data_IF_755151598984
#
_entry.id   IF_755151598984
#
_cell.length_a   1.000
_cell.length_b   1.000
_cell.length_c   1.000
_cell.angle_alpha   90.00
_cell.angle_beta   90.00
_cell.angle_gamma   90.00
#
_symmetry.space_group_name_H-M   'P 1'
#
loop_
_entity.id
_entity.type
_entity.pdbx_description
1 polymer ?
#
# COMPACT_ATOMS: atom_id res chain seq x y z
N UNK A 1 46.19 74.64 23.57
CA UNK A 1 45.51 74.40 24.50
C UNK A 1 44.65 73.09 24.32
N UNK A 2 45.32 71.72 24.85
CA UNK A 2 44.42 70.42 24.98
C UNK A 2 43.35 70.99 25.89
N UNK A 3 42.56 69.80 25.95
CA UNK A 3 41.93 68.70 26.07
C UNK A 3 40.58 68.15 25.53
N UNK A 4 40.15 67.34 25.23
CA UNK A 4 40.37 65.95 25.87
C UNK A 4 39.59 64.78 24.91
N UNK A 5 39.71 63.35 25.64
CA UNK A 5 39.36 62.04 24.70
C UNK A 5 37.79 61.69 24.86
N UNK A 6 37.35 61.09 24.19
CA UNK A 6 36.52 59.39 24.36
C UNK A 6 36.95 59.09 23.68
N UNK A 7 37.28 58.01 23.85
CA UNK A 7 36.63 56.48 22.79
C UNK A 7 35.15 56.30 23.30
N UNK A 8 34.65 55.83 21.56
CA UNK A 8 33.33 54.83 21.88
C UNK A 8 33.23 53.72 20.86
N UNK A 9 33.54 52.58 21.44
CA UNK A 9 33.54 51.36 21.22
C UNK A 9 32.14 51.34 18.93
N UNK A 10 33.49 50.06 18.75
CA UNK A 10 32.16 49.26 18.04
C UNK A 10 31.12 48.69 17.72
N UNK A 11 30.40 48.74 17.24
CA UNK A 11 28.99 48.06 16.61
C UNK A 11 28.93 47.91 15.64
N UNK A 12 29.90 46.69 14.83
CA UNK A 12 29.44 45.70 14.01
C UNK A 12 28.30 45.35 14.22
N UNK A 13 27.08 45.68 13.54
CA UNK A 13 25.92 45.38 13.79
C UNK A 13 25.66 44.21 12.03
N UNK A 14 26.18 43.11 12.52
CA UNK A 14 26.10 42.28 11.42
C UNK A 14 25.03 41.34 12.03
N UNK A 15 23.61 42.08 11.24
CA UNK A 15 22.50 41.24 10.72
C UNK A 15 22.50 40.15 9.77
N UNK A 16 22.70 38.76 10.67
CA UNK A 16 22.42 37.40 10.07
C UNK A 16 21.22 37.43 10.16
N UNK A 17 20.39 37.80 9.21
CA UNK A 17 18.70 37.22 8.90
C UNK A 17 18.95 35.95 7.71
N UNK A 18 19.70 35.52 7.19
CA UNK A 18 19.74 34.63 6.39
C UNK A 18 19.82 32.96 7.05
N UNK A 19 20.58 32.42 7.97
CA UNK A 19 20.66 30.97 7.57
C UNK A 19 19.49 30.35 8.47
N UNK A 20 18.57 30.66 9.08
CA UNK A 20 17.83 30.48 9.85
C UNK A 20 16.32 30.36 8.86
N UNK A 21 16.12 31.48 7.85
CA UNK A 21 15.64 31.18 7.03
C UNK A 21 15.83 30.14 5.53
N UNK A 22 16.83 29.81 5.27
CA UNK A 22 17.44 29.10 4.26
C UNK A 22 17.54 27.77 4.86
N UNK A 23 17.81 27.39 6.61
CA UNK A 23 17.58 25.82 7.00
C UNK A 23 16.23 25.18 6.75
N UNK A 24 15.15 26.41 7.22
CA UNK A 24 13.48 26.34 7.06
C UNK A 24 12.71 25.78 5.58
N UNK A 25 13.50 26.48 4.95
CA UNK A 25 13.38 26.71 2.97
C UNK A 25 13.70 24.86 3.25
N UNK A 26 14.78 24.89 3.61
CA UNK A 26 15.91 23.60 2.98
C UNK A 26 15.16 22.15 3.52
N UNK A 27 14.69 22.43 5.03
CA UNK A 27 13.74 21.49 5.41
C UNK A 27 12.13 21.18 4.97
N UNK A 28 11.85 22.46 4.73
CA UNK A 28 10.13 22.35 3.73
C UNK A 28 10.26 21.15 2.26
N UNK A 29 11.81 21.94 2.06
CA UNK A 29 12.30 21.24 0.64
C UNK A 29 12.37 19.74 1.06
N UNK A 30 13.02 18.77 1.91
CA UNK A 30 13.38 17.81 2.05
C UNK A 30 11.83 16.93 2.64
N UNK A 31 11.03 17.88 3.17
CA UNK A 31 10.21 17.16 3.89
C UNK A 31 9.00 16.77 2.54
N UNK A 32 8.84 17.14 1.37
CA UNK A 32 8.17 17.17 0.16
C UNK A 32 8.83 16.03 -0.90
N UNK A 33 9.76 15.32 -0.28
CA UNK A 33 10.33 14.41 -0.98
C UNK A 33 10.14 12.51 -0.48
N UNK A 34 9.52 13.06 1.16
CA UNK A 34 9.22 11.72 1.93
C UNK A 34 7.75 11.53 1.58
N UNK A 35 7.00 12.31 0.40
CA UNK A 35 5.42 12.03 0.08
C UNK A 35 5.29 10.86 -1.01
N UNK A 36 6.51 10.45 -1.46
CA UNK A 36 6.63 9.68 -2.60
C UNK A 36 7.32 8.47 -2.65
N UNK A 37 7.56 7.69 -1.57
CA UNK A 37 8.17 6.76 -1.12
C UNK A 37 7.47 5.19 -0.93
N UNK A 38 6.08 5.65 -1.14
CA UNK A 38 5.47 4.62 -1.20
C UNK A 38 5.75 2.76 -1.72
N UNK A 39 5.45 1.88 -0.97
CA UNK A 39 5.82 0.33 -1.45
C UNK A 39 5.19 -0.13 -2.46
N UNK A 40 6.04 -0.11 -3.75
CA UNK A 40 5.16 -0.49 -4.61
C UNK A 40 4.60 -2.01 -5.10
N UNK A 41 5.05 -3.07 -4.15
CA UNK A 41 4.67 -3.96 -4.24
C UNK A 41 4.40 -4.76 -2.30
N UNK A 42 4.21 -5.84 -1.83
CA UNK A 42 4.47 -6.09 -0.59
C UNK A 42 4.85 -7.53 -1.06
N UNK A 43 5.63 -8.07 -0.05
CA UNK A 43 6.76 -9.34 0.18
C UNK A 43 5.11 -10.45 0.62
N UNK A 44 4.74 -10.73 1.14
CA UNK A 44 3.22 -11.61 1.68
C UNK A 44 2.03 -10.21 1.73
N UNK A 45 1.03 -11.38 1.90
CA UNK A 45 -0.53 -11.23 2.38
C UNK A 45 -0.99 -11.76 3.00
N UNK A 46 -1.34 -11.01 4.31
CA UNK A 46 -2.60 -11.54 5.61
C UNK A 46 -3.89 -11.07 4.57
N UNK A 47 -4.68 -12.47 4.56
CA UNK A 47 -5.82 -12.48 4.13
C UNK A 47 -6.79 -12.88 5.25
N UNK A 48 -7.97 -11.93 5.35
CA UNK A 48 -8.90 -11.89 6.67
C UNK A 48 -9.96 -11.79 5.73
N UNK A 49 -10.76 -13.11 6.63
CA UNK A 49 -12.34 -12.92 5.89
C UNK A 49 -13.19 -13.33 7.33
N UNK A 50 -13.78 -11.69 7.52
CA UNK A 50 -14.88 -11.72 8.64
C UNK A 50 -16.32 -11.75 8.44
N UNK A 51 -16.55 -12.05 7.15
CA UNK A 51 -17.47 -12.32 6.52
C UNK A 51 -18.09 -13.70 7.26
N UNK A 52 -19.17 -14.25 6.99
CA UNK A 52 -20.14 -15.56 6.50
C UNK A 52 -19.86 -16.11 6.02
N UNK A 53 -19.14 -15.62 4.59
CA UNK A 53 -19.33 -16.86 3.18
C UNK A 53 -18.05 -17.08 3.00
N UNK A 54 -17.97 -18.33 2.23
CA UNK A 54 -16.47 -18.33 1.38
C UNK A 54 -16.51 -16.97 0.24
N UNK A 55 -15.20 -16.61 0.61
CA UNK A 55 -14.79 -15.37 -0.67
C UNK A 55 -13.57 -16.18 -1.75
N UNK A 56 -13.32 -15.71 -2.59
CA UNK A 56 -13.02 -16.28 -3.87
C UNK A 56 -11.67 -14.78 -4.47
N UNK A 57 -10.77 -15.46 -4.64
CA UNK A 57 -9.85 -14.29 -5.30
C UNK A 57 -8.30 -14.92 -6.01
N UNK A 58 -7.76 -13.41 -6.49
CA UNK A 58 -7.02 -14.30 -7.27
C UNK A 58 -5.59 -12.76 -7.09
N UNK A 59 -4.54 -13.68 -6.45
CA UNK A 59 -3.46 -12.45 -6.51
C UNK A 59 -2.76 -12.03 -7.54
N UNK A 60 -2.31 -11.57 -7.48
CA UNK A 60 -1.32 -10.82 -8.87
C UNK A 60 -0.12 -10.26 -8.47
N UNK A 61 0.77 -9.96 -9.00
CA UNK A 61 1.56 -8.74 -9.08
C UNK A 61 3.10 -8.99 -10.11
N UNK A 62 4.49 -9.02 -9.66
CA UNK A 62 5.14 -8.72 -10.75
C UNK A 62 6.86 -8.52 -9.89
N UNK A 63 7.64 -8.71 -10.71
CA UNK A 63 8.71 -8.49 -10.01
C UNK A 63 9.38 -7.37 -8.92
N UNK A 64 10.06 -7.77 -7.67
CA UNK A 64 9.78 -7.09 -6.12
C UNK A 64 9.79 -5.67 -6.61
N UNK A 65 9.05 -4.65 -5.96
CA UNK A 65 8.98 -3.47 -6.10
C UNK A 65 8.52 -2.45 -7.37
N UNK A 66 8.02 -3.69 -8.25
CA UNK A 66 7.34 -2.98 -9.68
C UNK A 66 5.67 -3.43 -9.69
N UNK A 67 5.35 -2.04 -10.31
CA UNK A 67 3.81 -2.25 -10.36
C UNK A 67 3.65 -2.62 -11.97
N UNK A 68 3.17 -3.95 -11.64
CA UNK A 68 2.90 -5.18 -12.46
C UNK A 68 1.98 -6.50 -11.82
N UNK A 69 1.60 -7.07 -13.33
CA UNK A 69 0.63 -8.16 -13.04
C UNK A 69 1.15 -9.59 -13.85
N UNK A 70 2.47 -9.68 -14.14
CA UNK A 70 2.90 -10.83 -14.75
C UNK A 70 2.84 -12.12 -14.51
N UNK A 71 3.16 -12.16 -12.55
CA UNK A 71 2.45 -13.20 -12.06
C UNK A 71 0.93 -13.30 -11.38
N UNK A 72 0.82 -14.03 -11.56
CA UNK A 72 -1.39 -14.34 -11.05
C UNK A 72 -0.87 -15.90 -10.50
N UNK A 73 -1.89 -15.95 -9.34
CA UNK A 73 -2.31 -16.86 -8.80
C UNK A 73 -2.92 -18.30 -9.44
N UNK A 74 -3.10 -19.50 -8.55
CA UNK A 74 -4.96 -19.81 -8.93
C UNK A 74 -5.38 -18.97 -8.06
N UNK A 75 -6.61 -19.38 -8.50
CA UNK A 75 -7.92 -18.49 -7.38
C UNK A 75 -7.82 -19.48 -6.29
N UNK A 76 -8.04 -18.87 -5.31
CA UNK A 76 -8.03 -18.72 -3.83
C UNK A 76 -9.58 -18.76 -2.97
N UNK A 77 -9.52 -20.05 -2.77
CA UNK A 77 -10.95 -19.88 -1.63
C UNK A 77 -10.86 -19.59 -0.75
N UNK A 78 -11.28 -18.83 0.72
CA UNK A 78 -10.81 -18.54 1.36
C UNK A 78 -12.09 -18.98 2.96
N UNK A 79 -12.21 -19.17 3.38
CA UNK A 79 -13.60 -20.19 4.29
C UNK A 79 -14.30 -18.83 4.97
N UNK A 80 -15.52 -18.93 5.81
CA UNK A 80 -15.69 -17.79 6.58
C UNK A 80 -15.21 -17.75 8.19
N UNK A 81 -14.90 -16.36 8.53
CA UNK A 81 -14.61 -16.16 9.82
C UNK A 81 -12.99 -16.77 10.21
N UNK A 82 -12.13 -16.83 9.22
CA UNK A 82 -10.97 -17.26 8.74
C UNK A 82 -9.82 -16.07 8.35
N UNK A 83 -8.47 -16.37 9.04
CA UNK A 83 -7.28 -15.46 8.61
C UNK A 83 -6.67 -16.59 7.97
N UNK A 84 -5.96 -16.12 6.96
CA UNK A 84 -4.96 -17.41 6.21
C UNK A 84 -3.31 -16.42 5.94
N UNK A 85 -2.35 -16.67 5.85
CA UNK A 85 -1.20 -15.94 5.56
C UNK A 85 -0.70 -16.52 4.07
N UNK A 86 -1.05 -15.60 2.84
CA UNK A 86 -0.68 -15.57 1.73
C UNK A 86 0.81 -15.29 1.79
N UNK A 87 2.46 -16.18 2.28
CA UNK A 87 3.78 -16.01 2.73
C UNK A 87 4.85 -15.32 1.41
N UNK A 88 4.41 -15.18 0.78
CA UNK A 88 4.74 -14.64 -1.01
C UNK A 88 4.50 -15.02 -2.08
N UNK A 89 4.25 -14.45 -3.26
CA UNK A 89 4.00 -14.84 -4.40
C UNK A 89 4.64 -16.01 -4.83
N UNK A 90 4.73 -17.27 -4.48
CA UNK A 90 5.40 -18.07 -4.85
C UNK A 90 5.23 -18.51 -6.03
N UNK A 91 6.25 -18.15 -7.51
CA UNK A 91 5.97 -18.49 -8.81
C UNK A 91 5.83 -20.11 -8.92
N UNK A 92 4.44 -19.99 -9.63
CA UNK A 92 3.46 -21.13 -10.05
C UNK A 92 4.76 -22.19 -10.35
N UNK A 93 5.68 -22.33 -10.84
CA UNK A 93 7.18 -22.74 -11.47
C UNK A 93 8.06 -23.07 -10.82
N UNK A 94 8.37 -22.17 -9.37
CA UNK A 94 9.48 -22.32 -8.67
C UNK A 94 10.37 -21.14 -9.64
N UNK A 95 11.35 -20.29 -8.49
CA UNK A 95 11.90 -19.06 -8.70
C UNK A 95 11.68 -18.11 -7.67
N UNK A 96 12.61 -16.94 -7.55
CA UNK A 96 12.68 -15.63 -6.31
C UNK A 96 10.95 -15.65 -6.05
N UNK A 97 11.18 -14.94 -5.03
CA UNK A 97 9.78 -14.42 -4.88
C UNK A 97 9.67 -13.14 -5.43
N UNK A 98 8.31 -13.17 -5.68
CA UNK A 98 7.72 -11.93 -6.55
C UNK A 98 7.01 -11.21 -5.38
N UNK A 99 6.61 -9.72 -6.19
CA UNK A 99 6.09 -8.61 -5.63
C UNK A 99 4.33 -8.69 -5.28
N UNK A 100 3.97 -9.02 -3.96
CA UNK A 100 2.54 -8.76 -4.71
C UNK A 100 1.76 -7.54 -4.70
N UNK A 101 0.72 -7.06 -5.86
CA UNK A 101 0.76 -5.71 -6.17
C UNK A 101 -0.80 -5.65 -5.67
N UNK A 102 -1.70 -6.61 -6.16
CA UNK A 102 -2.84 -6.64 -5.67
C UNK A 102 -3.46 -8.16 -5.57
N UNK A 103 -5.13 -7.99 -5.40
CA UNK A 103 -5.62 -9.24 -5.71
C UNK A 103 -6.97 -8.94 -6.84
N UNK A 104 -7.00 -10.00 -7.73
CA UNK A 104 -8.70 -9.36 -8.40
C UNK A 104 -9.91 -10.29 -7.52
N UNK A 105 -11.03 -9.60 -6.89
CA UNK A 105 -12.02 -10.04 -6.17
C UNK A 105 -12.79 -11.14 -7.08
N UNK A 106 -13.13 -11.63 -6.98
CA UNK A 106 -14.23 -12.12 -7.44
C UNK A 106 -15.45 -12.22 -6.91
N UNK A 107 -16.77 -12.00 -7.99
CA UNK A 107 -18.12 -12.27 -6.95
C UNK A 107 -18.56 -13.31 -6.94
N UNK A 108 -17.86 -14.31 -7.04
CA UNK A 108 -18.44 -15.78 -6.82
C UNK A 108 -17.16 -17.05 -7.15
N UNK A 109 -17.59 -18.33 -7.37
CA UNK A 109 -17.16 -19.82 -8.23
C UNK A 109 -17.05 -18.75 -9.70
N UNK A 110 -15.97 -19.17 -10.38
CA UNK A 110 -15.67 -19.27 -11.88
C UNK A 110 -17.02 -19.77 -12.67
N UNK A 111 -17.59 -20.60 -12.07
CA UNK A 111 -18.72 -21.39 -12.45
C UNK A 111 -20.34 -20.47 -12.45
N UNK A 112 -20.13 -19.31 -11.37
CA UNK A 112 -21.26 -18.74 -10.92
C UNK A 112 -21.41 -17.60 -11.51
N UNK A 113 -20.38 -16.83 -11.73
CA UNK A 113 -20.33 -15.09 -12.11
C UNK A 113 -18.77 -15.21 -12.94
N UNK A 114 -18.81 -14.51 -13.77
CA UNK A 114 -17.80 -13.79 -14.30
C UNK A 114 -17.14 -12.42 -13.80
N UNK A 115 -18.08 -11.76 -13.01
CA UNK A 115 -18.03 -10.47 -12.47
C UNK A 115 -16.76 -10.69 -11.25
N UNK A 116 -16.23 -9.38 -11.33
CA UNK A 116 -15.47 -9.19 -10.22
C UNK A 116 -14.53 -7.84 -10.22
N UNK A 117 -14.04 -7.33 -9.81
CA UNK A 117 -13.55 -6.21 -8.91
C UNK A 117 -11.37 -6.88 -8.71
N UNK A 118 -10.91 -5.61 -8.72
CA UNK A 118 -10.10 -5.69 -8.30
C UNK A 118 -9.45 -4.68 -7.42
N UNK A 119 -8.75 -4.94 -6.31
CA UNK A 119 -7.91 -3.98 -5.09
C UNK A 119 -6.03 -4.12 -5.07
N UNK A 120 -5.57 -3.53 -4.67
CA UNK A 120 -3.74 -3.58 -4.25
C UNK A 120 -3.42 -1.84 -3.97
N UNK A 121 -2.05 -1.88 -4.37
CA UNK A 121 -1.49 -1.17 -3.90
C UNK A 121 -2.05 0.29 -4.65
N UNK A 122 -1.87 1.64 -3.91
CA UNK A 122 -2.72 2.46 -4.36
C UNK A 122 -1.66 3.22 -5.25
N UNK A 123 -0.58 3.29 -4.88
CA UNK A 123 0.79 3.68 -5.65
C UNK A 123 0.94 3.04 -6.87
N UNK A 124 0.52 1.91 -7.34
CA UNK A 124 0.16 1.20 -8.83
C UNK A 124 -1.02 1.87 -9.12
N UNK A 125 -1.65 2.65 -8.80
CA UNK A 125 -3.71 3.10 -9.96
C UNK A 125 -4.33 2.18 -9.20
N UNK A 126 -4.32 0.94 -8.13
CA UNK A 126 -5.20 0.23 -7.72
C UNK A 126 -6.31 1.07 -6.80
N UNK A 127 -7.52 0.71 -6.97
CA UNK A 127 -8.26 0.89 -5.78
C UNK A 127 -8.20 0.25 -4.38
N UNK A 128 -7.82 0.68 -3.02
CA UNK A 128 -8.06 0.49 -1.83
C UNK A 128 -9.52 -0.45 -1.53
N UNK A 129 -10.68 -0.62 -2.30
CA UNK A 129 -11.47 -1.15 -2.06
C UNK A 129 -12.66 -1.49 -3.55
N UNK A 130 -13.03 -2.41 -2.83
CA UNK A 130 -14.25 -2.93 -3.90
C UNK A 130 -15.43 -3.68 -3.26
N UNK A 131 -16.63 -3.37 -3.40
CA UNK A 131 -18.38 -3.62 -2.51
C UNK A 131 -18.52 -4.53 -3.63
N UNK A 132 -19.60 -5.92 -3.28
CA UNK A 132 -19.81 -6.72 -3.91
C UNK A 132 -20.61 -7.22 -3.25
N UNK A 133 -22.12 -8.05 -4.46
CA UNK A 133 -23.04 -9.29 -3.77
C UNK A 133 -21.88 -10.43 -4.15
N UNK A 134 -21.55 -11.30 -2.77
CA UNK A 134 -20.97 -12.38 -2.88
C UNK A 134 -21.90 -13.55 -2.95
N UNK A 135 -21.19 -14.44 -4.05
CA UNK A 135 -22.25 -15.41 -4.51
C UNK A 135 -21.46 -16.72 -4.50
N UNK A 136 -22.38 -17.51 -3.49
CA UNK A 136 -21.61 -19.00 -3.12
C UNK A 136 -21.44 -19.61 -4.22
N UNK A 137 -20.81 -20.88 -3.95
CA UNK A 137 -19.85 -22.02 -4.94
C UNK A 137 -21.39 -22.66 -5.19
N UNK A 138 -22.65 -22.86 -4.83
CA UNK A 138 -23.48 -23.21 -5.34
C UNK A 138 -24.77 -21.80 -6.22
N UNK A 139 -24.11 -20.93 -6.23
CA UNK A 139 -24.26 -19.74 -7.26
C UNK A 139 -25.85 -18.94 -6.79
N UNK A 140 -25.36 -18.77 -5.25
CA UNK A 140 -26.60 -18.14 -4.88
C UNK A 140 -26.37 -17.22 -4.24
N UNK A 141 -26.54 -16.22 -4.06
CA UNK A 141 -26.68 -14.87 -3.38
C UNK A 141 -26.23 -15.42 -2.16
N UNK A 142 -25.18 -15.10 -1.56
CA UNK A 142 -24.45 -15.29 0.12
C UNK A 142 -25.29 -13.95 1.04
N UNK A 143 -23.87 -12.42 0.92
CA UNK A 143 -24.29 -11.26 1.69
C UNK A 143 -23.59 -10.50 0.94
N UNK A 144 -23.75 -9.03 0.79
CA UNK A 144 -22.67 -7.75 0.22
C UNK A 144 -21.72 -7.59 1.16
N UNK A 145 -20.82 -7.75 0.43
CA UNK A 145 -19.17 -7.74 1.35
C UNK A 145 -18.21 -6.88 0.42
N UNK A 146 -17.62 -6.50 0.85
CA UNK A 146 -16.35 -5.43 0.69
C UNK A 146 -14.98 -5.99 1.16
N UNK A 147 -14.24 -5.82 0.42
CA UNK A 147 -12.84 -6.14 -0.41
C UNK A 147 -12.43 -4.86 0.13
N UNK A 148 -11.30 -4.91 0.82
CA UNK A 148 -10.31 -3.90 1.52
C UNK A 148 -8.82 -4.39 1.79
N UNK A 149 -8.01 -3.60 0.59
CA UNK A 149 -6.78 -3.52 0.69
C UNK A 149 -5.76 -2.27 1.63
N UNK A 150 -4.95 -3.46 2.41
CA UNK A 150 -4.00 -2.60 3.14
C UNK A 150 -2.42 -2.29 2.62
N UNK A 151 -2.40 -1.23 2.33
CA UNK A 151 -1.12 -1.09 1.59
C UNK A 151 0.04 -1.23 2.22
N UNK A 152 1.22 -1.72 2.23
CA UNK A 152 2.58 -0.95 2.89
C UNK A 152 2.99 -0.40 2.04
N UNK A 153 3.63 0.45 3.61
CA UNK A 153 3.46 1.89 3.48
C UNK A 153 5.63 1.82 2.96
N UNK A 154 6.31 1.68 4.03
CA UNK A 154 7.88 2.32 4.09
C UNK A 154 8.55 1.07 3.44
N UNK A 155 8.20 -0.37 2.74
CA UNK A 155 9.19 -1.06 2.20
C UNK A 155 8.25 -2.38 1.28
N UNK A 156 8.85 -2.97 0.72
CA UNK A 156 8.45 -3.37 -0.63
C UNK A 156 8.52 -5.07 0.45
N UNK A 157 9.12 -4.91 1.35
CA UNK A 157 9.69 -6.32 2.70
C UNK A 157 8.71 -6.45 3.40
N UNK A 158 7.47 -5.53 3.69
CA UNK A 158 6.12 -5.96 4.24
C UNK A 158 5.19 -6.49 4.22
N UNK A 159 4.23 -6.72 4.91
CA UNK A 159 3.14 -7.63 4.57
C UNK A 159 1.97 -7.05 4.28
N UNK A 160 1.25 -6.79 3.29
CA UNK A 160 0.29 -6.36 2.76
C UNK A 160 -0.74 -7.08 4.14
N UNK A 161 -1.97 -6.19 4.01
CA UNK A 161 -3.49 -7.01 4.16
C UNK A 161 -4.77 -6.97 3.15
N UNK A 162 -5.16 -7.90 2.77
CA UNK A 162 -6.57 -8.00 2.23
C UNK A 162 -7.73 -8.63 3.51
N UNK A 163 -8.80 -7.40 3.72
CA UNK A 163 -9.93 -8.13 4.52
C UNK A 163 -11.15 -8.18 3.61
N UNK A 164 -12.44 -9.39 4.44
CA UNK A 164 -13.87 -9.14 4.02
C UNK A 164 -14.18 -8.48 4.93
N UNK A 165 -14.89 -7.81 4.86
CA UNK A 165 -15.81 -7.52 5.72
C UNK A 165 -17.54 -7.68 5.26
N UNK A 166 -18.92 -7.57 5.75
CA UNK A 166 -19.96 -7.14 5.30
C UNK A 166 -20.32 -6.13 5.05
#
# INVERSE_FOLDING_TARGET
MFPGALYSNYKSHSKHPKMKKLLLSLMLLLSSMFVFAQAKSAYSLVVDNQTNCTQYFIVFGDEFCVCGSTYVSKTIAIPPVTTFTYPTSVPLFGGTPKGIVGAKILDGTPGCTPNGGTVGQDVCGLPLSYGFLNISGNCVPCQKTKATWYPTIQSCQETAKLVFTP
#
